data_IF_505098951113
#
_entry.id   IF_505098951113
#
_cell.length_a   1.000
_cell.length_b   1.000
_cell.length_c   1.000
_cell.angle_alpha   90.00
_cell.angle_beta   90.00
_cell.angle_gamma   90.00
#
_symmetry.space_group_name_H-M   'P 1'
#
loop_
_entity.id
_entity.type
_entity.pdbx_description
1 polymer ?
#
# COMPACT_ATOMS: atom_id res chain seq x y z
N UNK A 1 51.54 -34.23 -8.04
CA UNK A 1 51.19 -33.41 -6.57
C UNK A 1 51.08 -31.89 -6.67
N UNK A 2 51.37 -30.99 -7.55
CA UNK A 2 51.47 -29.19 -7.89
C UNK A 2 49.52 -28.80 -8.41
N UNK A 3 48.91 -30.20 -9.25
CA UNK A 3 47.66 -30.02 -9.72
C UNK A 3 46.77 -29.91 -8.43
N UNK A 4 46.53 -30.82 -7.66
CA UNK A 4 45.95 -30.65 -6.34
C UNK A 4 45.78 -30.10 -5.32
N UNK A 5 47.08 -29.34 -5.15
CA UNK A 5 47.12 -28.68 -4.60
C UNK A 5 46.34 -27.20 -4.97
N UNK A 6 47.06 -27.05 -6.17
CA UNK A 6 45.77 -25.61 -7.10
C UNK A 6 44.30 -26.27 -7.23
N UNK A 7 43.81 -27.30 -6.85
CA UNK A 7 42.75 -27.87 -6.84
C UNK A 7 41.86 -27.17 -5.83
N UNK A 8 42.57 -27.32 -4.51
CA UNK A 8 42.21 -26.89 -3.32
C UNK A 8 42.24 -25.48 -3.27
N UNK A 9 43.15 -25.00 -3.40
CA UNK A 9 43.71 -23.90 -3.25
C UNK A 9 42.34 -22.59 -3.72
N UNK A 10 41.99 -22.90 -5.16
CA UNK A 10 41.25 -22.15 -6.15
C UNK A 10 39.46 -22.80 -5.46
N UNK A 11 39.26 -23.75 -4.44
CA UNK A 11 38.04 -23.90 -3.81
C UNK A 11 38.15 -23.56 -2.64
N UNK A 12 38.99 -22.69 -1.89
CA UNK A 12 39.09 -22.48 -0.47
C UNK A 12 38.83 -20.76 -1.24
N UNK A 13 39.19 -20.39 -2.09
CA UNK A 13 39.66 -19.13 -2.47
C UNK A 13 38.03 -18.84 -2.89
N UNK A 14 37.26 -19.74 -3.49
CA UNK A 14 35.62 -19.43 -3.96
C UNK A 14 34.80 -19.65 -3.25
N UNK A 15 34.93 -20.13 -2.00
CA UNK A 15 34.72 -20.89 -0.36
C UNK A 15 34.62 -19.10 0.15
N UNK A 16 35.57 -18.49 -0.12
CA UNK A 16 35.72 -17.09 1.02
C UNK A 16 35.40 -15.63 0.20
N UNK A 17 34.86 -16.26 -1.21
CA UNK A 17 34.57 -15.05 -1.97
C UNK A 17 32.96 -15.10 -1.58
N UNK A 18 32.54 -13.74 -0.96
CA UNK A 18 30.80 -13.72 -0.52
C UNK A 18 30.13 -13.67 -1.86
N UNK A 19 29.16 -14.44 -2.04
CA UNK A 19 28.54 -14.10 -3.26
C UNK A 19 27.44 -13.17 -3.25
N UNK A 20 28.12 -11.92 -3.96
CA UNK A 20 27.17 -11.17 -3.92
C UNK A 20 26.47 -11.22 -5.26
N UNK A 21 25.04 -10.82 -5.31
CA UNK A 21 25.04 -10.97 -6.47
C UNK A 21 24.49 -9.84 -7.98
N UNK A 22 24.69 -9.80 -8.90
CA UNK A 22 24.91 -8.79 -10.03
C UNK A 22 23.58 -7.71 -9.90
N UNK A 23 24.38 -6.25 -9.38
CA UNK A 23 23.03 -5.21 -9.20
C UNK A 23 22.22 -5.12 -10.06
N UNK A 24 22.73 -5.23 -11.46
CA UNK A 24 21.69 -5.05 -12.72
C UNK A 24 20.89 -6.11 -12.80
N UNK A 25 20.57 -6.84 -12.53
CA UNK A 25 19.57 -7.92 -12.48
C UNK A 25 18.29 -7.49 -10.92
N UNK A 26 18.68 -6.69 -10.13
CA UNK A 26 17.90 -6.29 -9.23
C UNK A 26 17.35 -4.67 -9.48
N UNK A 27 17.97 -4.12 -9.89
CA UNK A 27 17.08 -2.77 -10.51
C UNK A 27 16.23 -2.80 -11.14
N UNK A 28 15.94 -3.65 -11.96
CA UNK A 28 14.92 -3.93 -12.67
C UNK A 28 13.30 -4.65 -12.06
N UNK A 29 13.58 -4.54 -10.40
CA UNK A 29 12.52 -5.24 -9.80
C UNK A 29 12.41 -4.38 -8.63
N UNK A 30 12.71 -3.34 -8.47
CA UNK A 30 11.96 -2.00 -7.94
C UNK A 30 11.75 -1.40 -8.67
N UNK A 31 9.82 -2.29 -9.20
CA UNK A 31 9.22 -1.24 -9.88
C UNK A 31 9.26 0.85 -9.38
N UNK A 32 9.73 0.79 -9.74
CA UNK A 32 9.91 2.82 -9.79
C UNK A 32 8.95 2.91 -10.31
N UNK A 33 7.38 3.17 -9.16
CA UNK A 33 6.36 3.82 -9.47
C UNK A 33 6.96 5.09 -9.97
N UNK A 34 6.65 5.59 -11.26
CA UNK A 34 7.33 7.10 -11.82
C UNK A 34 6.09 7.71 -10.75
N UNK A 35 7.27 8.76 -10.41
CA UNK A 35 6.71 9.77 -9.08
C UNK A 35 5.99 10.98 -10.03
N UNK A 36 4.33 10.67 -10.02
CA UNK A 36 3.61 11.18 -10.49
C UNK A 36 3.41 12.60 -9.52
N UNK A 37 3.42 13.80 -9.96
CA UNK A 37 3.44 14.67 -9.14
C UNK A 37 1.64 15.32 -9.16
N UNK A 38 0.89 14.77 -9.71
CA UNK A 38 -0.49 15.08 -10.04
C UNK A 38 -1.07 14.44 -9.30
N UNK A 39 -1.31 12.88 -9.06
CA UNK A 39 -1.49 11.79 -7.91
C UNK A 39 -1.36 11.87 -6.90
N UNK A 40 0.26 12.86 -6.60
CA UNK A 40 0.30 13.19 -4.81
C UNK A 40 -0.34 14.29 -4.82
N UNK A 41 -0.84 15.49 -5.65
CA UNK A 41 -1.65 16.43 -5.26
C UNK A 41 -3.24 15.78 -5.27
N UNK A 42 -3.52 14.86 -6.41
CA UNK A 42 -5.11 14.01 -5.70
C UNK A 42 -5.11 13.57 -4.65
N UNK A 43 -3.95 12.57 -4.15
CA UNK A 43 -4.28 12.20 -2.94
C UNK A 43 -4.23 13.18 -1.87
N UNK A 44 -3.21 14.14 -1.58
CA UNK A 44 -3.51 15.16 -0.56
C UNK A 44 -4.67 15.81 -0.86
N UNK A 45 -5.29 15.97 -1.59
CA UNK A 45 -6.63 16.65 -1.25
C UNK A 45 -7.37 15.16 -1.13
N UNK A 46 -7.22 14.41 -1.26
CA UNK A 46 -8.51 13.11 -0.95
C UNK A 46 -8.23 13.00 0.66
N UNK A 47 -6.60 13.04 1.13
CA UNK A 47 -6.93 13.19 2.83
C UNK A 47 -7.62 14.18 3.27
N UNK A 48 -7.08 15.67 2.81
CA UNK A 48 -7.61 16.97 3.26
C UNK A 48 -9.19 16.58 3.25
N UNK A 49 -10.09 16.19 2.04
CA UNK A 49 -11.52 15.85 1.93
C UNK A 49 -11.78 14.93 3.00
N UNK A 50 -11.33 13.97 3.25
CA UNK A 50 -11.63 12.90 4.29
C UNK A 50 -11.64 13.51 5.78
N UNK A 51 -10.75 14.32 6.16
CA UNK A 51 -9.99 14.77 7.34
C UNK A 51 -11.54 15.79 8.04
N UNK A 52 -12.41 16.22 6.54
CA UNK A 52 -13.37 16.82 6.81
C UNK A 52 -14.45 16.24 7.20
N UNK A 53 -14.49 15.16 6.82
CA UNK A 53 -15.66 13.98 7.58
C UNK A 53 -15.85 13.62 9.28
N UNK A 54 -16.94 13.82 9.76
CA UNK A 54 -17.40 13.39 11.26
C UNK A 54 -16.73 12.34 11.70
N UNK A 55 -16.72 11.94 12.45
CA UNK A 55 -15.80 10.75 13.41
C UNK A 55 -16.54 9.72 13.04
N UNK A 56 -17.78 9.42 12.69
CA UNK A 56 -18.68 8.45 12.55
C UNK A 56 -18.21 8.55 10.89
N UNK A 57 -18.53 9.31 10.25
CA UNK A 57 -18.36 9.29 9.02
C UNK A 57 -16.81 8.42 8.42
N UNK A 58 -15.34 8.86 9.08
CA UNK A 58 -14.25 8.61 9.33
C UNK A 58 -13.98 6.85 9.50
N UNK A 59 -14.84 6.54 10.33
CA UNK A 59 -14.50 5.43 10.81
C UNK A 59 -15.50 4.63 9.71
N UNK A 60 -16.49 4.72 9.37
CA UNK A 60 -17.18 4.04 8.00
C UNK A 60 -16.47 3.93 7.20
N UNK A 61 -15.68 4.79 6.60
CA UNK A 61 -15.00 5.11 5.03
C UNK A 61 -13.76 4.26 5.93
N UNK A 62 -13.03 4.06 6.67
CA UNK A 62 -11.82 3.53 7.03
C UNK A 62 -12.04 1.78 6.93
N UNK A 63 -12.92 1.65 7.90
CA UNK A 63 -13.55 -0.31 7.63
C UNK A 63 -13.91 -0.88 6.58
N UNK A 64 -14.46 0.36 5.26
CA UNK A 64 -14.88 -0.22 4.24
C UNK A 64 -13.26 -0.33 3.20
N UNK A 65 -12.39 0.53 3.74
CA UNK A 65 -11.04 0.40 2.95
C UNK A 65 -10.38 -0.38 3.63
N UNK A 66 -10.22 -1.09 4.62
CA UNK A 66 -10.63 -2.54 5.43
C UNK A 66 -10.97 -3.90 4.61
N UNK A 67 -11.44 -3.48 3.53
CA UNK A 67 -12.55 -4.28 2.53
C UNK A 67 -13.79 -5.15 4.03
N UNK A 68 -13.84 -4.05 4.98
CA UNK A 68 -14.86 -4.92 5.56
C UNK A 68 -16.37 -4.80 4.83
N UNK A 69 -17.04 -5.86 5.04
CA UNK A 69 -18.73 -5.93 4.50
C UNK A 69 -19.49 -4.88 5.55
N UNK A 70 -20.67 -4.69 4.54
CA UNK A 70 -21.45 -3.62 5.58
C UNK A 70 -22.14 -4.37 6.52
N UNK A 71 -22.14 -5.77 6.75
CA UNK A 71 -22.73 -6.28 7.89
C UNK A 71 -21.70 -5.86 8.99
N UNK A 72 -20.54 -6.26 8.84
CA UNK A 72 -19.57 -6.49 10.18
C UNK A 72 -19.11 -4.95 10.55
N UNK A 73 -19.54 -3.83 9.62
CA UNK A 73 -19.27 -2.55 9.35
C UNK A 73 -20.49 -1.76 10.87
N UNK A 74 -21.73 -2.81 10.11
CA UNK A 74 -22.54 -2.69 11.00
C UNK A 74 -23.02 -2.82 12.21
N UNK A 75 -22.33 -3.85 12.33
CA UNK A 75 -22.52 -4.49 13.97
C UNK A 75 -21.04 -3.49 14.79
N UNK A 76 -20.02 -3.57 14.03
CA UNK A 76 -18.77 -2.40 14.69
C UNK A 76 -19.23 -1.15 15.06
N UNK A 77 -20.01 -0.75 14.48
CA UNK A 77 -20.25 0.77 14.60
C UNK A 77 -22.05 0.83 15.68
N UNK A 78 -22.17 0.08 15.80
CA UNK A 78 -23.84 -0.21 16.19
C UNK A 78 -24.98 0.20 15.46
N UNK A 79 -25.10 0.64 14.20
CA UNK A 79 -25.92 1.36 12.95
C UNK A 79 -26.67 -0.46 12.44
N UNK A 80 -27.15 -0.40 11.97
CA UNK A 80 -28.38 -0.88 10.99
C UNK A 80 -27.47 -0.95 9.82
N UNK A 81 -27.39 -2.01 8.85
CA UNK A 81 -26.32 -2.53 7.44
C UNK A 81 -27.70 -1.48 6.54
N UNK A 82 -28.88 -0.88 6.33
CA UNK A 82 -28.90 -0.17 5.53
C UNK A 82 -28.43 1.10 6.00
N UNK A 83 -28.31 2.11 7.05
CA UNK A 83 -28.27 2.85 7.47
C UNK A 83 -26.51 2.90 7.00
N UNK A 84 -25.68 1.80 7.26
CA UNK A 84 -24.47 1.80 6.71
C UNK A 84 -23.97 2.47 4.93
N UNK A 85 -24.84 1.48 4.58
CA UNK A 85 -25.00 1.79 3.01
C UNK A 85 -25.45 3.33 2.72
N UNK A 86 -26.44 3.57 3.35
CA UNK A 86 -27.27 5.12 2.80
C UNK A 86 -25.96 6.74 3.66
N UNK A 87 -25.19 5.82 4.62
CA UNK A 87 -24.11 6.85 5.16
C UNK A 87 -23.44 7.23 4.31
N UNK A 88 -22.65 5.79 3.48
CA UNK A 88 -21.69 5.36 2.89
C UNK A 88 -21.63 6.35 1.43
N UNK A 89 -22.66 6.19 0.75
CA UNK A 89 -23.91 7.16 -0.51
C UNK A 89 -23.38 8.35 -0.29
N UNK A 90 -24.00 8.63 0.93
CA UNK A 90 -24.06 9.89 1.31
C UNK A 90 -22.51 10.57 1.46
N UNK A 91 -21.39 10.03 2.02
CA UNK A 91 -19.54 10.29 2.14
C UNK A 91 -19.38 10.65 0.88
N UNK A 92 -19.63 9.28 0.16
CA UNK A 92 -19.00 9.59 -1.66
C UNK A 92 -19.85 10.69 -2.17
N UNK A 93 -20.65 11.22 -2.06
CA UNK A 93 -21.46 12.29 -2.86
C UNK A 93 -20.64 13.62 -1.61
N UNK A 94 -20.48 13.53 -0.48
CA UNK A 94 -19.78 15.11 0.36
C UNK A 94 -17.97 14.88 -0.30
N UNK A 95 -17.46 13.80 -0.30
CA UNK A 95 -16.32 13.51 -1.20
C UNK A 95 -16.06 14.18 -2.68
N UNK A 96 -16.67 13.91 -3.27
CA UNK A 96 -17.28 14.42 -4.97
C UNK A 96 -17.08 15.60 -4.75
N UNK A 97 -18.11 16.60 -4.23
CA UNK A 97 -18.83 18.16 -3.83
C UNK A 97 -17.18 18.48 -3.09
N UNK A 98 -16.68 18.02 -2.39
CA UNK A 98 -15.14 18.34 -2.03
C UNK A 98 -13.96 18.72 -2.89
N UNK A 99 -13.78 17.30 -3.58
CA UNK A 99 -12.77 17.34 -4.46
C UNK A 99 -13.39 18.24 -5.82
N UNK A 100 -14.30 18.28 -6.17
CA UNK A 100 -14.87 18.90 -7.29
C UNK A 100 -15.81 20.40 -6.94
N UNK A 101 -15.60 21.33 -6.35
CA UNK A 101 -16.25 22.25 -5.85
C UNK A 101 -17.02 22.76 -6.79
#
# INVERSE_FOLDING_TARGET
RVALNTAITLYRKSKKRIQTQDYESVIFKIAANEYDPQEEQQLQLMYKAVKQLGDIEKALVFLYLEDKDYREISETLGITEVNARVKMNRIRNKLKTILNP
#
